data_IF_881993201785
#
_entry.id   IF_881993201785
#
_cell.length_a   1.000
_cell.length_b   1.000
_cell.length_c   1.000
_cell.angle_alpha   90.00
_cell.angle_beta   90.00
_cell.angle_gamma   90.00
#
_symmetry.space_group_name_H-M   'P 1'
#
loop_
_entity.id
_entity.type
_entity.pdbx_description
1 polymer ?
#
# COMPACT_ATOMS: atom_id res chain seq x y z
N UNK A 1 7.76 -0.32 -8.06
CA UNK A 1 8.73 0.67 -7.45
C UNK A 1 9.73 -0.57 -6.76
N UNK A 2 10.77 0.07 -6.88
CA UNK A 2 11.73 -1.01 -6.06
C UNK A 2 11.97 -0.01 -4.35
N UNK A 3 11.09 -0.82 -3.54
CA UNK A 3 11.27 -1.15 -2.15
C UNK A 3 12.76 -0.40 -1.56
N UNK A 4 13.76 -1.49 -2.15
CA UNK A 4 14.54 -1.41 -1.65
C UNK A 4 15.42 0.12 -1.65
N UNK A 5 15.57 0.88 -3.23
CA UNK A 5 15.53 1.63 -3.61
C UNK A 5 14.93 2.98 -2.87
N UNK A 6 13.85 3.02 -2.56
CA UNK A 6 12.62 4.02 -1.66
C UNK A 6 13.06 4.33 -0.05
N UNK A 7 13.12 3.00 0.47
CA UNK A 7 14.42 3.67 1.55
C UNK A 7 15.39 3.88 1.50
N UNK A 8 16.49 3.44 0.69
CA UNK A 8 17.47 4.01 0.85
C UNK A 8 17.49 5.42 0.61
N UNK A 9 16.85 5.75 -0.21
CA UNK A 9 16.36 6.97 -0.85
C UNK A 9 15.84 8.56 0.65
N UNK A 10 15.02 7.31 1.31
CA UNK A 10 14.20 7.99 2.41
C UNK A 10 15.45 7.91 3.67
N UNK A 11 16.59 7.15 3.76
CA UNK A 11 17.93 6.94 4.82
C UNK A 11 18.33 8.45 4.33
N UNK A 12 18.76 9.12 3.20
CA UNK A 12 19.46 9.92 2.66
C UNK A 12 19.16 11.57 3.51
N UNK A 13 17.63 11.52 3.74
CA UNK A 13 17.26 12.71 4.21
C UNK A 13 17.75 12.48 6.26
N UNK A 14 18.79 13.83 6.01
CA UNK A 14 19.28 14.16 7.60
C UNK A 14 18.68 14.25 8.68
N UNK A 15 17.10 14.16 8.32
CA UNK A 15 16.46 14.44 9.36
C UNK A 15 15.84 12.74 9.84
N UNK A 16 16.18 12.11 8.71
CA UNK A 16 15.52 10.59 9.13
C UNK A 16 15.68 10.08 10.28
N UNK A 17 17.10 9.95 10.98
CA UNK A 17 17.53 9.09 12.10
C UNK A 17 16.85 9.74 13.65
N UNK A 18 16.53 11.08 13.25
CA UNK A 18 15.77 11.66 14.48
C UNK A 18 14.53 11.55 14.44
N UNK A 19 13.99 11.36 13.54
CA UNK A 19 12.01 10.97 13.44
C UNK A 19 11.85 9.91 13.05
N UNK A 20 12.74 8.66 13.09
CA UNK A 20 12.64 6.92 12.84
C UNK A 20 12.97 6.07 13.21
N UNK A 21 12.38 5.32 14.34
CA UNK A 21 13.14 4.05 15.00
C UNK A 21 11.90 2.85 13.75
N UNK A 22 11.30 3.16 12.97
CA UNK A 22 11.00 2.13 12.27
C UNK A 22 10.29 2.25 11.02
N UNK A 23 10.38 1.19 10.01
CA UNK A 23 9.49 1.06 8.91
C UNK A 23 8.64 -0.08 9.02
N UNK A 24 7.25 0.56 8.61
CA UNK A 24 6.08 -0.97 8.12
C UNK A 24 6.04 -0.85 6.37
N UNK A 25 5.84 -1.79 6.03
CA UNK A 25 5.75 -2.12 4.17
C UNK A 25 4.67 -3.03 4.45
N UNK A 26 3.78 -2.41 3.72
CA UNK A 26 3.15 -3.80 2.89
C UNK A 26 2.98 -3.29 1.21
N UNK A 27 2.82 -5.04 1.35
CA UNK A 27 2.98 -5.29 -0.43
C UNK A 27 1.90 -6.04 -1.10
N UNK A 28 0.99 -5.87 -1.50
CA UNK A 28 -0.36 -6.31 -1.76
C UNK A 28 0.19 -6.97 -3.34
N UNK A 29 -0.39 -8.15 -3.22
CA UNK A 29 -0.07 -9.10 -4.68
C UNK A 29 -1.39 -9.57 -4.97
N UNK A 30 -1.65 -9.04 -5.95
CA UNK A 30 -2.71 -10.56 -6.87
C UNK A 30 -2.36 -11.38 -6.74
N UNK A 31 -3.91 -12.21 -6.12
CA UNK A 31 -3.97 -13.16 -6.05
C UNK A 31 -4.68 -14.49 -7.12
N UNK A 32 -4.07 -15.21 -7.33
CA UNK A 32 -4.47 -16.86 -7.81
C UNK A 32 -5.67 -17.27 -7.42
N UNK A 33 -6.37 -16.81 -6.55
CA UNK A 33 -7.72 -17.45 -6.40
C UNK A 33 -8.61 -16.46 -5.76
N UNK A 34 -10.06 -16.61 -5.90
CA UNK A 34 -10.88 -15.72 -4.83
C UNK A 34 -11.00 -16.10 -3.33
N UNK A 35 -10.66 -14.70 -2.85
CA UNK A 35 -11.43 -15.11 -1.14
C UNK A 35 -12.96 -15.40 -1.26
N UNK A 36 -13.82 -15.24 -1.69
CA UNK A 36 -15.36 -15.92 -1.64
C UNK A 36 -15.51 -17.63 -1.83
N UNK A 37 -14.95 -18.13 -2.69
CA UNK A 37 -14.99 -19.59 -3.22
C UNK A 37 -14.00 -20.21 -3.63
N UNK A 38 -12.52 -19.36 -3.09
CA UNK A 38 -11.48 -20.40 -4.27
C UNK A 38 -11.22 -20.56 -5.47
N UNK A 39 -11.98 -19.90 -6.17
CA UNK A 39 -11.94 -20.37 -7.66
C UNK A 39 -10.97 -19.44 -8.07
N UNK A 40 -10.41 -19.93 -9.09
CA UNK A 40 -9.12 -19.78 -9.78
C UNK A 40 -9.20 -18.28 -10.31
N UNK A 41 -8.46 -17.30 -10.28
CA UNK A 41 -8.66 -16.23 -10.81
C UNK A 41 -7.37 -15.82 -12.27
N UNK A 42 -7.86 -15.41 -12.93
CA UNK A 42 -6.98 -15.76 -14.16
C UNK A 42 -5.98 -14.21 -14.07
N UNK A 43 -6.95 -13.26 -14.11
CA UNK A 43 -6.52 -11.84 -14.02
C UNK A 43 -7.22 -10.60 -13.09
N UNK A 44 -7.51 -9.90 -12.94
CA UNK A 44 -7.58 -8.77 -12.11
C UNK A 44 -7.09 -7.47 -12.55
N UNK A 45 -9.06 -6.88 -13.08
CA UNK A 45 -8.75 -5.55 -13.12
C UNK A 45 -9.02 -4.54 -12.07
N UNK A 46 -8.38 -3.42 -12.20
CA UNK A 46 -7.81 -2.58 -10.95
C UNK A 46 -8.15 -1.40 -11.03
N UNK A 47 -9.08 -0.39 -11.05
CA UNK A 47 -9.25 0.95 -10.65
C UNK A 47 -8.33 1.78 -9.65
N UNK A 48 -7.76 2.64 -9.50
CA UNK A 48 -7.34 3.09 -8.12
C UNK A 48 -7.37 4.62 -8.30
N UNK A 49 -8.49 4.92 -7.29
CA UNK A 49 -8.25 6.83 -7.11
C UNK A 49 -7.34 7.67 -6.96
N UNK A 50 -6.16 7.63 -7.62
CA UNK A 50 -4.76 8.26 -6.99
C UNK A 50 -4.71 9.65 -6.34
N UNK A 51 -5.78 10.18 -6.93
CA UNK A 51 -6.04 11.90 -5.89
C UNK A 51 -6.49 11.70 -4.72
N UNK A 52 -7.13 10.32 -4.33
CA UNK A 52 -8.14 9.81 -3.42
C UNK A 52 -6.78 9.51 -2.40
N UNK A 53 -5.96 8.54 -2.61
CA UNK A 53 -4.90 8.19 -2.31
C UNK A 53 -3.86 8.96 -1.81
N UNK A 54 -3.69 9.92 -2.58
CA UNK A 54 -2.88 11.15 -2.46
C UNK A 54 -3.48 11.99 -1.34
N UNK A 55 -4.91 12.10 -1.15
CA UNK A 55 -5.49 13.05 0.02
C UNK A 55 -5.49 12.31 1.27
N UNK A 56 -5.51 10.98 1.36
CA UNK A 56 -5.56 10.14 2.46
C UNK A 56 -3.89 10.31 3.25
N UNK A 57 -3.06 10.08 2.17
CA UNK A 57 -1.30 9.63 2.16
C UNK A 57 -1.15 11.11 2.79
N UNK A 58 -1.41 12.22 2.30
CA UNK A 58 -1.28 13.47 3.27
C UNK A 58 -1.83 13.42 4.52
N UNK A 59 -3.08 13.20 4.68
CA UNK A 59 -3.56 13.27 5.92
C UNK A 59 -3.02 12.79 6.93
N UNK A 60 -2.45 11.16 6.66
CA UNK A 60 -1.90 10.41 7.82
C UNK A 60 -0.64 10.74 8.14
N UNK A 61 0.22 11.03 6.96
CA UNK A 61 1.89 11.62 7.26
C UNK A 61 2.27 12.87 8.41
N UNK A 62 0.66 13.52 8.38
CA UNK A 62 0.54 14.70 9.86
C UNK A 62 0.31 14.32 10.86
N UNK A 63 -0.20 12.43 11.01
CA UNK A 63 -0.21 12.30 12.38
C UNK A 63 1.11 12.37 13.27
N UNK A 64 1.14 12.31 14.88
CA UNK A 64 2.02 12.00 15.61
C UNK A 64 2.70 11.18 15.35
N UNK A 65 3.69 11.63 15.28
CA UNK A 65 5.10 10.10 15.49
C UNK A 65 5.33 9.66 13.90
N UNK A 66 4.63 9.88 13.04
CA UNK A 66 4.90 10.32 11.25
C UNK A 66 5.78 10.98 10.73
N UNK A 67 6.79 9.69 10.69
CA UNK A 67 8.15 10.68 9.34
C UNK A 67 7.69 10.91 8.02
N UNK A 68 7.56 9.81 7.42
CA UNK A 68 6.85 9.94 6.15
C UNK A 68 6.32 8.39 5.77
N UNK A 69 5.14 8.92 4.74
CA UNK A 69 4.34 8.04 3.79
C UNK A 69 4.65 7.88 2.46
N UNK A 70 4.73 6.63 1.73
CA UNK A 70 4.90 6.12 0.26
C UNK A 70 3.76 5.20 -0.18
N UNK A 71 3.33 5.95 -1.26
CA UNK A 71 2.23 5.05 -1.30
C UNK A 71 2.15 4.62 -3.05
N UNK A 72 2.18 3.50 -3.38
CA UNK A 72 2.00 3.17 -5.04
C UNK A 72 0.72 2.54 -5.06
N UNK A 73 0.00 2.73 -5.91
CA UNK A 73 -1.20 1.35 -6.30
C UNK A 73 -1.51 1.90 -8.05
N UNK A 74 -1.86 0.58 -8.56
CA UNK A 74 -2.00 0.25 -9.94
C UNK A 74 -2.93 0.20 -10.12
N UNK A 75 -2.99 0.62 -11.56
CA UNK A 75 -4.78 0.19 -12.12
C UNK A 75 -4.30 -0.36 -13.62
N UNK A 76 -4.93 -0.99 -14.20
CA UNK A 76 -5.13 -1.75 -15.26
C UNK A 76 -5.37 -3.13 -15.20
N UNK A 77 -5.13 -3.89 -15.82
CA UNK A 77 -5.17 -5.30 -15.76
C UNK A 77 -4.45 -6.17 -15.36
N UNK A 78 -4.03 -6.66 -14.24
CA UNK A 78 -3.03 -7.22 -13.54
C UNK A 78 -3.49 -8.85 -13.52
N UNK A 79 -2.16 -9.67 -13.20
CA UNK A 79 -2.08 -10.90 -13.22
C UNK A 79 -1.40 -11.58 -11.79
N UNK A 80 -2.33 -12.74 -11.68
CA UNK A 80 -1.59 -13.29 -9.74
C UNK A 80 -0.28 -13.32 -9.99
N UNK A 81 0.56 -13.01 -9.28
CA UNK A 81 1.68 -13.02 -8.56
C UNK A 81 2.05 -11.16 -9.25
N UNK A 82 1.35 -10.25 -9.42
CA UNK A 82 1.79 -8.71 -9.96
C UNK A 82 1.64 -8.14 -8.44
N UNK A 83 2.38 -6.92 -8.56
CA UNK A 83 2.22 -6.29 -7.21
C UNK A 83 1.03 -5.49 -7.51
N UNK A 84 0.35 -5.02 -6.65
CA UNK A 84 -1.08 -4.28 -6.15
C UNK A 84 -0.74 -3.08 -5.95
N UNK A 85 -0.29 -3.07 -4.68
CA UNK A 85 -0.33 -2.10 -4.13
C UNK A 85 1.02 -2.31 -2.81
N UNK A 86 1.57 -0.88 -2.66
CA UNK A 86 2.93 -0.82 -2.19
C UNK A 86 2.29 0.23 -0.90
N UNK A 87 2.63 0.58 0.27
CA UNK A 87 2.55 0.97 1.62
C UNK A 87 3.50 1.17 2.28
N UNK A 88 4.40 2.13 2.58
CA UNK A 88 5.67 2.33 3.17
C UNK A 88 5.11 3.55 3.94
N UNK A 89 5.45 2.83 5.46
CA UNK A 89 5.37 3.97 6.66
C UNK A 89 6.20 3.99 7.58
N UNK A 90 7.22 5.21 7.45
CA UNK A 90 8.04 5.55 8.43
C UNK A 90 7.72 6.35 9.71
N UNK A 91 7.84 6.24 11.04
CA UNK A 91 7.95 6.77 12.16
C UNK A 91 8.62 6.35 13.24
N UNK A 92 8.26 6.99 14.47
CA UNK A 92 9.05 6.73 15.55
C UNK A 92 8.98 5.16 15.94
N UNK A 93 7.67 5.26 16.48
CA UNK A 93 7.30 3.84 17.40
C UNK A 93 6.05 3.16 16.45
N UNK A 94 6.45 1.39 17.59
CA UNK A 94 5.40 1.08 16.63
C UNK A 94 3.58 1.41 17.38
N UNK A 95 3.57 2.11 17.93
CA UNK A 95 2.30 2.66 18.71
C UNK A 95 1.78 3.40 18.15
N UNK A 96 2.26 4.01 17.14
CA UNK A 96 2.30 5.39 16.67
C UNK A 96 2.02 4.56 14.77
N UNK A 97 2.99 4.01 14.46
CA UNK A 97 2.95 3.39 12.97
C UNK A 97 2.07 2.53 12.50
N UNK A 98 1.61 1.54 13.79
CA UNK A 98 1.13 0.42 13.45
C UNK A 98 -0.59 0.85 13.21
N UNK A 99 -1.25 1.60 14.19
CA UNK A 99 -2.94 2.01 13.82
C UNK A 99 -2.30 2.85 12.30
N UNK A 100 -1.39 3.85 11.63
CA UNK A 100 -1.70 4.24 10.74
C UNK A 100 -1.46 3.27 9.75
N UNK A 101 -0.41 2.81 9.57
CA UNK A 101 -0.40 1.54 8.65
C UNK A 101 -2.11 0.27 8.31
N UNK A 102 -2.29 0.24 9.85
CA UNK A 102 -4.14 -0.51 9.57
C UNK A 102 -5.51 0.52 9.13
N UNK A 103 -4.91 1.61 9.28
CA UNK A 103 -6.01 2.32 9.49
C UNK A 103 -5.90 2.81 7.64
N UNK A 104 -4.62 3.33 7.06
CA UNK A 104 -4.54 3.60 5.76
C UNK A 104 -4.95 2.72 4.87
N UNK A 105 -4.35 1.48 4.97
CA UNK A 105 -4.71 0.16 3.88
C UNK A 105 -5.99 -0.19 4.02
N UNK A 106 -7.00 0.16 5.25
CA UNK A 106 -8.36 -0.58 5.42
C UNK A 106 -8.86 0.87 4.45
N UNK A 107 -8.84 2.01 4.84
CA UNK A 107 -9.30 3.39 3.77
C UNK A 107 -9.13 3.18 2.87
N UNK A 108 -7.68 2.89 2.28
CA UNK A 108 -7.28 2.82 0.38
C UNK A 108 -8.18 1.80 -0.02
N UNK A 109 -8.52 0.73 0.03
CA UNK A 109 -9.05 -0.73 0.06
C UNK A 109 -10.53 -0.17 -0.27
N UNK A 110 -10.97 0.51 0.50
CA UNK A 110 -12.28 0.35 0.71
C UNK A 110 -12.93 2.09 0.24
N UNK A 111 -11.73 3.08 -0.02
CA UNK A 111 -12.45 4.17 -0.70
C UNK A 111 -11.69 4.70 -1.92
N UNK A 112 -10.44 3.68 -2.14
CA UNK A 112 -9.80 4.08 -3.46
C UNK A 112 -9.20 3.54 -4.22
N UNK A 113 -10.05 2.05 -4.04
CA UNK A 113 -9.33 0.90 -5.27
C UNK A 113 -10.78 0.13 -5.09
N UNK A 114 -11.27 0.32 -6.82
CA UNK A 114 -11.96 -0.79 -7.31
C UNK A 114 -11.31 -2.03 -8.21
N UNK A 115 -12.06 -3.15 -8.47
CA UNK A 115 -11.45 -4.88 -8.33
C UNK A 115 -12.56 -5.02 -9.34
N UNK A 116 -12.36 -6.02 -9.99
CA UNK A 116 -12.92 -7.25 -10.72
C UNK A 116 -12.03 -8.33 -10.80
N UNK A 117 -12.36 -9.69 -10.33
CA UNK A 117 -11.26 -10.56 -10.89
C UNK A 117 -12.45 -11.59 -12.22
N UNK A 118 -11.69 -11.66 -12.78
CA UNK A 118 -11.63 -12.65 -13.53
C UNK A 118 -11.34 -14.07 -13.79
N UNK A 119 -12.20 -14.99 -13.94
CA UNK A 119 -12.19 -16.46 -13.25
C UNK A 119 -11.88 -17.59 -14.42
N UNK A 120 -11.22 -18.48 -14.46
CA UNK A 120 -11.24 -19.52 -15.10
C UNK A 120 -12.61 -20.09 -15.44
N UNK A 121 -13.08 -20.00 -16.81
CA UNK A 121 -14.50 -20.19 -16.94
C UNK A 121 -13.80 -22.06 -17.40
N UNK A 122 -15.07 -22.71 -16.79
CA UNK A 122 -15.32 -24.17 -16.57
C UNK A 122 -16.09 -24.64 -18.36
#
# INVERSE_FOLDING_TARGET
>A
MDISQTIAEMKKDPDFAKNTGMILIHNGIVRAWSLKNRSTVTELEVISDHERIELLRSEYEKKPGIYRIVIQARSGNLKPGDDLLFIIVAGDIRENVKPVMSELLDRIKTECVQKKERHLSN
#
